data_IF_748094535339
#
_entry.id   IF_748094535339
#
_cell.length_a   1.000
_cell.length_b   1.000
_cell.length_c   1.000
_cell.angle_alpha   90.00
_cell.angle_beta   90.00
_cell.angle_gamma   90.00
#
_symmetry.space_group_name_H-M   'P 1'
#
loop_
_entity.id
_entity.type
_entity.pdbx_description
1 polymer ?
#
# COMPACT_ATOMS: atom_id res chain seq x y z
N UNK A 1 -5.98 12.25 12.23
CA UNK A 1 -6.10 11.93 10.71
C UNK A 1 -5.42 12.75 9.87
N UNK A 2 -5.26 12.26 8.62
CA UNK A 2 -4.38 13.23 8.00
C UNK A 2 -5.49 13.99 6.79
N UNK A 3 -5.04 15.10 6.72
CA UNK A 3 -5.84 15.79 5.55
C UNK A 3 -6.46 15.33 4.45
N UNK A 4 -5.07 14.49 4.14
CA UNK A 4 -5.78 13.87 2.35
C UNK A 4 -6.51 12.62 2.79
N UNK A 5 -7.08 12.39 4.23
CA UNK A 5 -8.00 11.53 4.02
C UNK A 5 -9.34 12.10 4.58
N UNK A 6 -9.30 12.78 4.83
CA UNK A 6 -10.11 14.35 5.12
C UNK A 6 -11.06 14.72 4.04
N UNK A 7 -10.04 14.95 3.28
CA UNK A 7 -10.21 15.49 1.57
C UNK A 7 -10.81 14.65 1.02
N UNK A 8 -10.57 13.44 0.88
CA UNK A 8 -11.28 12.09 0.25
C UNK A 8 -12.23 11.58 0.62
N UNK A 9 -12.81 12.04 2.13
CA UNK A 9 -13.75 11.56 2.56
C UNK A 9 -14.92 12.99 2.54
N UNK A 10 -14.63 13.82 2.35
CA UNK A 10 -15.29 15.06 1.22
C UNK A 10 -15.82 14.70 0.25
N UNK A 11 -14.69 14.37 -0.43
CA UNK A 11 -14.71 14.19 -2.31
C UNK A 11 -15.57 12.64 -2.50
N UNK A 12 -15.45 11.63 -1.87
CA UNK A 12 -16.41 10.94 -2.26
C UNK A 12 -17.02 10.01 -1.08
N UNK A 13 -17.83 9.72 -1.09
CA UNK A 13 -18.45 8.75 -0.48
C UNK A 13 -18.02 7.32 0.00
N UNK A 14 -17.57 6.68 1.51
CA UNK A 14 -16.97 5.89 1.60
C UNK A 14 -16.50 4.22 0.54
N UNK A 15 -17.85 4.15 0.58
CA UNK A 15 -18.54 3.17 -0.19
C UNK A 15 -17.76 2.83 -1.63
N UNK A 16 -17.84 4.54 -2.55
CA UNK A 16 -17.15 4.56 -4.09
C UNK A 16 -15.84 4.90 -3.66
N UNK A 17 -15.46 5.38 -2.46
CA UNK A 17 -13.68 5.65 -2.51
C UNK A 17 -13.14 3.80 -2.50
N UNK A 18 -13.65 3.05 -1.68
CA UNK A 18 -13.27 1.48 -1.82
C UNK A 18 -13.21 1.10 -2.92
N UNK A 19 -14.74 1.01 -3.11
CA UNK A 19 -14.90 0.32 -5.09
C UNK A 19 -13.80 0.95 -5.90
N UNK A 20 -13.81 2.34 -5.91
CA UNK A 20 -12.45 2.70 -7.17
C UNK A 20 -10.89 2.50 -6.34
N UNK A 21 -10.84 2.61 -5.23
CA UNK A 21 -9.29 2.30 -4.89
C UNK A 21 -9.52 0.46 -5.25
N UNK A 22 -10.18 -0.17 -4.62
CA UNK A 22 -10.33 -1.68 -5.23
C UNK A 22 -10.05 -1.94 -6.64
N UNK A 23 -10.70 -1.25 -7.78
CA UNK A 23 -10.67 -1.15 -8.93
C UNK A 23 -9.24 -0.73 -9.83
N UNK A 24 -9.23 0.96 -9.07
CA UNK A 24 -7.91 0.95 -9.84
C UNK A 24 -6.64 0.68 -9.24
N UNK A 25 -6.37 0.34 -8.29
CA UNK A 25 -5.30 -0.08 -7.71
C UNK A 25 -5.00 -1.50 -8.24
N UNK A 26 -6.13 -2.36 -8.52
CA UNK A 26 -5.68 -3.58 -9.51
C UNK A 26 -5.85 -3.77 -10.88
N UNK A 27 -5.59 -2.74 -11.77
CA UNK A 27 -6.04 -2.62 -13.31
C UNK A 27 -6.06 -3.69 -14.21
N UNK A 28 -6.74 -3.94 -14.98
CA UNK A 28 -6.78 -5.10 -15.80
C UNK A 28 -7.59 -6.37 -15.23
N UNK A 29 -7.54 -6.40 -13.44
CA UNK A 29 -8.52 -7.39 -12.84
C UNK A 29 -9.93 -7.05 -12.86
N UNK A 30 -10.45 -8.28 -13.62
CA UNK A 30 -12.17 -8.24 -13.20
C UNK A 30 -13.01 -8.69 -11.82
N UNK A 31 -14.07 -8.48 -11.23
CA UNK A 31 -14.04 -8.55 -10.17
C UNK A 31 -15.66 -9.02 -10.06
N UNK A 32 -16.12 -9.59 -9.28
CA UNK A 32 -17.63 -10.28 -9.28
C UNK A 32 -18.16 -9.31 -8.29
N UNK A 33 -19.68 -8.97 -7.97
CA UNK A 33 -20.02 -8.34 -6.72
C UNK A 33 -20.44 -8.35 -5.69
N UNK A 34 -19.77 -9.69 -5.55
CA UNK A 34 -19.84 -10.35 -4.27
C UNK A 34 -18.19 -10.40 -3.79
N UNK A 35 -17.45 -10.07 -4.67
CA UNK A 35 -15.79 -10.15 -4.05
C UNK A 35 -15.58 -8.93 -3.92
N UNK A 36 -16.31 -7.76 -4.84
CA UNK A 36 -16.11 -6.24 -4.49
C UNK A 36 -16.76 -5.98 -3.10
N UNK A 37 -18.11 -6.48 -2.33
CA UNK A 37 -18.90 -6.07 -1.64
C UNK A 37 -18.10 -6.58 -0.80
N UNK A 38 -17.30 -7.73 -0.42
CA UNK A 38 -16.41 -8.12 0.78
C UNK A 38 -15.26 -7.73 0.80
N UNK A 39 -14.72 -7.17 -0.15
CA UNK A 39 -13.49 -6.23 -0.45
C UNK A 39 -13.14 -4.84 -0.13
N UNK A 40 -14.31 -4.15 0.21
CA UNK A 40 -15.29 -2.95 0.06
C UNK A 40 -16.18 -2.63 1.94
N UNK A 41 -16.15 -3.89 2.22
CA UNK A 41 -17.15 -4.31 3.88
C UNK A 41 -18.28 -3.52 3.72
N UNK A 42 -19.08 -3.50 1.88
CA UNK A 42 -20.15 -2.87 1.73
C UNK A 42 -21.39 -3.76 1.24
N UNK A 43 -22.81 -3.30 1.57
CA UNK A 43 -23.60 -4.11 1.06
C UNK A 43 -23.40 -3.69 -0.48
N UNK A 44 -23.94 -5.07 -1.22
CA UNK A 44 -23.96 -5.48 -2.32
C UNK A 44 -24.70 -4.50 -3.40
N UNK A 45 -26.14 -4.16 -2.73
CA UNK A 45 -27.11 -3.12 -3.19
C UNK A 45 -26.76 -2.23 -3.40
N UNK A 46 -26.17 -1.67 -2.52
CA UNK A 46 -25.58 -0.14 -2.42
C UNK A 46 -23.93 0.03 -3.47
N UNK A 47 -23.17 -0.94 -3.49
CA UNK A 47 -22.02 -1.27 -4.34
C UNK A 47 -22.25 -0.81 -5.47
N UNK A 48 -23.61 -1.65 -5.87
CA UNK A 48 -24.15 -2.26 -7.52
C UNK A 48 -24.95 -0.82 -7.94
N UNK A 49 -25.51 0.17 -7.16
CA UNK A 49 -25.82 1.20 -7.57
C UNK A 49 -24.82 2.46 -7.75
N UNK A 50 -23.81 2.37 -7.02
CA UNK A 50 -22.52 3.14 -6.92
C UNK A 50 -21.61 2.58 -8.25
N UNK A 51 -21.16 1.13 -8.44
CA UNK A 51 -20.89 0.91 -10.04
C UNK A 51 -21.52 1.30 -11.16
N UNK A 52 -23.22 1.52 -10.72
CA UNK A 52 -23.59 1.57 -12.28
C UNK A 52 -23.80 3.11 -12.65
N UNK A 53 -23.37 3.71 -11.75
CA UNK A 53 -22.98 5.26 -12.00
C UNK A 53 -21.77 5.22 -12.53
N UNK A 54 -20.51 4.68 -11.84
CA UNK A 54 -19.34 4.83 -12.32
C UNK A 54 -19.22 4.23 -13.85
N UNK A 55 -20.02 2.89 -13.94
CA UNK A 55 -20.44 2.46 -15.50
C UNK A 55 -20.46 3.46 -16.60
N UNK A 56 -21.87 4.09 -15.87
CA UNK A 56 -23.00 5.58 -17.17
C UNK A 56 -21.64 6.62 -17.18
N UNK A 57 -20.74 6.72 -16.55
CA UNK A 57 -20.07 7.94 -16.86
C UNK A 57 -18.39 7.26 -17.21
N UNK A 58 -18.52 6.20 -17.69
CA UNK A 58 -17.50 4.92 -18.40
C UNK A 58 -16.04 4.52 -17.56
N UNK A 59 -16.26 5.36 -16.22
CA UNK A 59 -14.94 4.83 -15.26
C UNK A 59 -15.06 3.10 -15.22
N UNK A 60 -15.70 2.64 -14.73
CA UNK A 60 -16.01 1.16 -14.56
C UNK A 60 -16.27 -0.06 -15.80
N UNK A 61 -15.94 -0.71 -16.44
CA UNK A 61 -16.76 -1.54 -17.34
C UNK A 61 -17.23 -2.71 -16.84
N UNK A 62 -17.70 -2.94 -17.39
CA UNK A 62 -18.99 -4.15 -16.65
C UNK A 62 -19.62 -5.03 -17.93
N UNK A 63 -18.66 -6.29 -17.55
CA UNK A 63 -18.66 -7.75 -18.72
C UNK A 63 -19.67 -8.23 -17.78
N UNK A 64 -20.35 -9.37 -19.09
CA UNK A 64 -21.18 -9.85 -18.57
C UNK A 64 -20.89 -11.48 -18.90
N UNK A 65 -20.26 -12.69 -18.51
CA UNK A 65 -20.20 -13.60 -18.65
C UNK A 65 -21.23 -14.82 -17.62
N UNK A 66 -22.20 -15.29 -19.00
CA UNK A 66 -23.11 -16.43 -18.31
C UNK A 66 -24.30 -15.33 -17.65
N UNK A 67 -24.19 -15.96 -15.98
CA UNK A 67 -25.47 -15.17 -15.30
C UNK A 67 -24.66 -14.08 -14.14
N UNK A 68 -23.54 -13.74 -14.94
CA UNK A 68 -22.24 -13.80 -13.59
C UNK A 68 -21.43 -11.67 -14.17
N UNK A 69 -22.15 -11.11 -13.59
CA UNK A 69 -22.09 -9.69 -13.79
C UNK A 69 -20.46 -9.64 -13.14
N UNK A 70 -19.09 -8.74 -14.44
CA UNK A 70 -17.73 -8.62 -13.47
C UNK A 70 -17.72 -6.91 -13.77
N UNK A 71 -17.16 -6.41 -12.75
CA UNK A 71 -16.78 -4.82 -13.28
C UNK A 71 -15.18 -4.81 -12.92
N UNK A 72 -15.01 -4.24 -13.82
CA UNK A 72 -13.24 -3.56 -13.99
C UNK A 72 -12.82 -1.95 -14.05
N UNK A 73 -11.56 -1.74 -13.72
CA UNK A 73 -11.12 0.25 -14.08
C UNK A 73 -11.36 0.23 -15.67
N UNK A 74 -12.18 1.20 -16.22
CA UNK A 74 -11.64 1.17 -17.64
C UNK A 74 -10.44 2.28 -17.65
N UNK A 75 -9.38 1.32 -18.16
CA UNK A 75 -8.00 1.95 -18.74
C UNK A 75 -7.91 3.20 -19.81
N UNK A 76 -8.96 2.99 -20.76
CA UNK A 76 -9.32 3.99 -21.43
C UNK A 76 -9.72 5.10 -21.53
N UNK A 77 -10.19 5.13 -20.12
CA UNK A 77 -11.01 6.38 -19.76
C UNK A 77 -9.69 7.31 -19.72
N UNK A 78 -10.50 8.85 -19.95
CA UNK A 78 -9.52 9.81 -19.77
C UNK A 78 -8.90 10.23 -18.79
N UNK A 79 -9.57 10.28 -17.54
CA UNK A 79 -9.14 9.86 -16.15
C UNK A 79 -8.57 9.06 -15.56
N UNK A 80 -8.79 7.74 -16.47
CA UNK A 80 -7.80 6.42 -15.18
C UNK A 80 -6.52 6.88 -15.18
N UNK A 81 -5.49 7.42 -15.34
CA UNK A 81 -4.08 8.24 -15.06
C UNK A 81 -3.88 8.77 -13.86
N UNK A 82 -4.71 9.87 -13.68
CA UNK A 82 -5.08 10.36 -12.78
C UNK A 82 -5.88 10.29 -11.39
N UNK A 83 -7.20 9.92 -11.34
CA UNK A 83 -7.40 8.93 -10.32
C UNK A 83 -6.62 7.96 -9.84
N UNK A 84 -5.61 6.63 -10.89
CA UNK A 84 -5.21 5.73 -9.76
C UNK A 84 -3.72 6.22 -9.30
N UNK A 85 -3.56 7.47 -9.70
CA UNK A 85 -2.24 8.12 -9.51
C UNK A 85 -3.04 8.53 -7.62
N UNK A 86 -3.85 9.78 -7.60
CA UNK A 86 -4.52 9.98 -6.79
C UNK A 86 -4.55 8.79 -5.74
N UNK A 87 -5.34 7.49 -6.03
CA UNK A 87 -5.62 6.74 -5.19
C UNK A 87 -4.36 6.20 -4.80
N UNK A 88 -3.76 5.90 -5.67
CA UNK A 88 -2.14 4.93 -5.15
C UNK A 88 -1.42 5.95 -4.23
N UNK A 89 -1.96 6.76 -3.67
CA UNK A 89 -1.40 8.25 -2.81
C UNK A 89 -2.04 8.40 -1.82
N UNK A 90 -3.57 8.13 -1.86
CA UNK A 90 -4.52 7.69 -0.85
C UNK A 90 -5.07 6.43 0.09
N UNK A 91 -5.19 5.50 -0.96
CA UNK A 91 -5.77 3.97 -0.44
C UNK A 91 -4.23 3.19 -1.22
N UNK A 92 -3.26 3.16 -1.59
CA UNK A 92 -2.06 2.31 -1.72
C UNK A 92 -1.54 1.67 -0.16
N UNK A 93 -0.96 0.60 -0.20
CA UNK A 93 -0.36 0.05 0.75
C UNK A 93 0.48 0.85 1.55
N UNK A 94 1.05 1.94 0.55
CA UNK A 94 2.01 2.84 1.43
C UNK A 94 1.51 4.09 2.60
N UNK A 95 0.37 4.43 1.95
CA UNK A 95 -1.01 5.19 2.70
C UNK A 95 -1.23 4.32 3.81
N UNK A 96 -1.94 3.18 3.59
CA UNK A 96 -2.77 2.41 4.73
C UNK A 96 -1.44 2.17 5.65
N UNK A 97 -0.17 1.71 5.56
CA UNK A 97 1.00 1.65 6.63
C UNK A 97 1.28 2.68 7.07
N UNK A 98 1.22 3.92 6.40
CA UNK A 98 1.57 5.23 7.15
C UNK A 98 0.45 5.58 8.28
N UNK A 99 -0.60 5.43 8.03
CA UNK A 99 -1.98 5.54 9.03
C UNK A 99 -2.04 4.43 10.02
N UNK A 100 -1.54 3.46 10.13
CA UNK A 100 -1.26 2.29 10.90
C UNK A 100 -0.52 2.36 11.72
N UNK A 101 0.69 3.19 11.25
CA UNK A 101 2.16 2.92 11.88
C UNK A 101 2.34 4.45 12.78
N UNK A 102 0.59 5.75 12.20
CA UNK A 102 0.86 7.18 12.96
C UNK A 102 1.62 7.18 14.88
N UNK A 103 0.18 6.15 15.52
CA UNK A 103 0.58 5.99 16.97
C UNK A 103 1.62 5.49 17.22
N UNK A 104 2.67 4.95 16.52
CA UNK A 104 3.95 4.46 17.10
C UNK A 104 5.15 5.05 16.48
N UNK A 105 4.72 6.40 15.91
CA UNK A 105 5.68 7.25 15.08
C UNK A 105 7.00 8.01 15.93
N UNK A 106 6.80 8.32 17.30
CA UNK A 106 7.42 8.85 18.09
C UNK A 106 8.92 7.88 18.28
N UNK A 107 8.63 6.45 18.12
CA UNK A 107 8.93 5.18 18.64
C UNK A 107 9.93 4.23 17.48
N UNK A 108 9.39 5.13 16.23
CA UNK A 108 9.82 4.72 14.70
C UNK A 108 10.82 5.42 14.34
N UNK A 109 12.43 5.47 14.03
CA UNK A 109 12.81 6.35 13.08
C UNK A 109 12.83 6.22 11.79
N UNK A 110 12.94 4.61 11.14
CA UNK A 110 12.55 4.50 9.54
C UNK A 110 11.26 3.45 9.50
N UNK A 111 10.72 3.17 8.36
CA UNK A 111 9.79 3.00 8.22
C UNK A 111 9.37 2.22 6.27
N UNK A 112 9.99 1.67 6.01
CA UNK A 112 10.01 0.94 4.50
C UNK A 112 9.55 0.09 4.03
N UNK A 113 8.95 -0.20 2.83
CA UNK A 113 8.64 -1.06 2.41
C UNK A 113 9.57 -2.10 1.05
N UNK A 114 9.66 -3.23 1.13
CA UNK A 114 10.82 -4.02 0.27
C UNK A 114 10.45 -4.61 -0.56
N UNK A 115 11.27 -5.67 -0.92
CA UNK A 115 10.63 -6.90 -1.98
C UNK A 115 10.13 -6.56 -3.01
N UNK A 116 9.14 -7.53 -3.17
CA UNK A 116 8.24 -7.73 -4.47
C UNK A 116 7.24 -6.23 -4.73
N UNK A 117 6.57 -5.97 -3.74
CA UNK A 117 6.15 -4.79 -3.59
C UNK A 117 6.69 -3.40 -4.13
N UNK A 118 7.58 -3.01 -3.68
CA UNK A 118 8.76 -2.04 -3.97
C UNK A 118 9.14 -1.91 -5.31
N UNK A 119 9.43 -3.10 -6.16
CA UNK A 119 9.60 -3.31 -7.43
C UNK A 119 8.42 -3.06 -8.66
N UNK A 120 8.95 -3.06 -9.97
CA UNK A 120 8.11 -2.61 -10.74
C UNK A 120 6.95 -4.08 -11.45
N UNK A 121 7.18 -4.91 -11.09
CA UNK A 121 6.13 -6.45 -10.64
C UNK A 121 5.39 -6.65 -9.83
N UNK A 122 4.80 -6.30 -9.23
CA UNK A 122 3.70 -6.58 -8.08
C UNK A 122 3.04 -7.40 -8.37
N UNK A 123 2.77 -8.89 -7.94
CA UNK A 123 1.50 -9.58 -8.19
C UNK A 123 -0.02 -9.04 -7.43
N UNK A 124 -1.10 -9.02 -7.62
CA UNK A 124 -2.14 -8.33 -6.57
C UNK A 124 -1.95 -9.85 -5.79
N UNK A 125 -1.17 -10.75 -4.93
CA UNK A 125 -1.12 -11.48 -3.61
C UNK A 125 -0.11 -11.47 -3.01
N UNK A 126 0.99 -10.28 -3.81
CA UNK A 126 2.52 -10.52 -2.69
C UNK A 126 2.11 -9.92 -1.89
N UNK A 127 2.73 -10.97 -0.27
CA UNK A 127 3.28 -10.42 0.91
C UNK A 127 3.49 -8.79 0.86
N UNK A 128 3.61 -8.16 1.84
CA UNK A 128 3.90 -6.79 2.43
C UNK A 128 5.20 -6.85 2.73
N UNK A 129 6.61 -6.91 2.56
CA UNK A 129 7.65 -7.17 3.21
C UNK A 129 8.15 -5.57 4.16
N UNK A 130 7.95 -5.26 5.06
CA UNK A 130 7.86 -4.03 5.90
C UNK A 130 9.39 -4.21 6.76
N UNK A 131 10.06 -3.13 6.59
CA UNK A 131 11.29 -2.83 7.44
C UNK A 131 11.03 -1.86 8.22
N UNK A 132 11.20 -2.16 9.86
CA UNK A 132 11.62 -0.95 10.54
C UNK A 132 11.93 -0.51 12.01
N UNK A 133 12.61 0.46 11.85
CA UNK A 133 14.01 0.83 12.75
C UNK A 133 13.10 1.49 13.86
N UNK A 134 13.86 1.11 15.22
CA UNK A 134 13.04 1.71 15.78
C UNK A 134 13.23 1.60 17.52
N UNK A 135 12.65 1.93 18.41
CA UNK A 135 12.18 1.51 20.09
C UNK A 135 11.18 1.07 20.41
N UNK A 136 9.99 0.92 19.23
CA UNK A 136 9.32 0.19 19.45
C UNK A 136 9.10 -1.62 19.71
N UNK A 137 8.12 -1.95 20.52
CA UNK A 137 8.01 -3.69 20.85
C UNK A 137 7.91 -3.69 19.23
N UNK A 138 7.52 -5.53 19.80
CA UNK A 138 7.20 -6.24 18.51
C UNK A 138 6.13 -6.32 18.30
N UNK A 139 5.32 -7.04 19.21
CA UNK A 139 3.92 -6.70 20.58
C UNK A 139 2.82 -5.48 19.39
N UNK A 140 3.97 -4.27 19.93
CA UNK A 140 2.62 -3.26 19.67
C UNK A 140 2.79 -2.52 17.84
N UNK A 141 3.80 -3.16 17.69
CA UNK A 141 4.26 -2.99 16.03
C UNK A 141 2.81 -4.03 14.96
N UNK A 142 3.07 -5.37 15.58
CA UNK A 142 2.14 -6.40 14.88
C UNK A 142 0.83 -5.83 15.32
N UNK A 143 0.23 -5.17 16.76
CA UNK A 143 -0.90 -4.83 16.84
C UNK A 143 -1.86 -3.20 16.22
N UNK A 144 -0.56 -2.51 15.61
CA UNK A 144 -0.85 -1.50 14.89
C UNK A 144 -0.95 -2.27 13.25
N UNK A 145 -0.35 -2.95 12.84
CA UNK A 145 -0.31 -3.51 11.25
C UNK A 145 -1.80 -4.16 10.97
N UNK A 146 -2.34 -4.96 12.34
CA UNK A 146 -3.80 -5.75 11.69
C UNK A 146 -4.82 -4.86 11.07
N UNK A 147 -4.99 -3.84 11.54
CA UNK A 147 -6.09 -3.06 10.22
C UNK A 147 -5.60 -2.80 9.01
N UNK A 148 -3.96 -2.77 9.15
CA UNK A 148 -3.53 -2.58 7.61
C UNK A 148 -3.88 -3.78 6.79
N UNK A 149 -3.25 -4.79 7.11
CA UNK A 149 -3.44 -6.18 6.69
C UNK A 149 -5.25 -6.79 6.48
N UNK A 150 -5.81 -6.32 7.50
CA UNK A 150 -7.36 -6.25 7.08
C UNK A 150 -7.90 -5.68 5.70
N UNK A 151 -7.55 -4.26 5.76
CA UNK A 151 -7.67 -3.21 4.77
C UNK A 151 -6.97 -3.51 3.53
N UNK A 152 -6.11 -4.33 3.40
CA UNK A 152 -5.50 -4.62 2.17
C UNK A 152 -5.80 -5.67 1.55
N UNK A 153 -6.49 -6.94 2.44
CA UNK A 153 -6.12 -8.12 1.96
C UNK A 153 -4.84 -9.07 2.44
N UNK A 154 -3.44 -8.45 2.27
CA UNK A 154 -2.54 -9.06 2.48
C UNK A 154 -1.91 -9.28 4.01
N UNK A 155 -0.87 -9.68 3.68
CA UNK A 155 0.21 -10.31 4.94
C UNK A 155 1.04 -9.36 4.77
N UNK A 156 1.33 -8.96 6.03
CA UNK A 156 2.11 -7.80 6.41
C UNK A 156 3.57 -8.67 6.85
N UNK A 157 4.25 -8.43 7.21
CA UNK A 157 5.74 -9.48 7.60
C UNK A 157 6.50 -8.64 7.85
N UNK A 158 6.55 -7.71 8.93
CA UNK A 158 7.43 -6.74 9.71
C UNK A 158 8.73 -7.24 10.17
N UNK A 159 9.58 -6.86 10.03
CA UNK A 159 11.29 -6.85 10.32
C UNK A 159 11.26 -6.00 11.29
N UNK A 160 11.74 -6.01 12.35
CA UNK A 160 12.34 -4.39 13.68
C UNK A 160 13.72 -4.71 13.87
N UNK A 161 14.37 -3.63 13.54
CA UNK A 161 15.28 -3.49 14.15
C UNK A 161 15.81 -2.33 15.34
N UNK A 162 16.32 -2.42 16.37
CA UNK A 162 16.61 -1.31 17.00
C UNK A 162 17.62 -0.08 16.36
N UNK A 163 18.09 1.01 16.37
CA UNK A 163 18.71 1.29 15.70
C UNK A 163 19.97 1.14 15.86
N UNK A 164 21.04 0.41 17.10
CA UNK A 164 22.06 -0.39 17.10
C UNK A 164 22.67 -1.06 16.40
N UNK A 165 21.29 -2.39 16.61
CA UNK A 165 21.05 -3.57 15.67
C UNK A 165 21.15 -3.16 14.11
N UNK A 166 20.48 -2.17 13.49
CA UNK A 166 20.70 -1.82 11.99
C UNK A 166 21.83 -1.31 11.69
N UNK A 167 22.59 -0.44 12.29
CA UNK A 167 23.82 0.19 12.03
C UNK A 167 24.87 -1.25 11.86
N UNK A 168 24.91 -1.98 12.92
CA UNK A 168 25.52 -2.90 13.20
C UNK A 168 25.67 -4.19 12.02
N UNK A 169 24.18 -4.68 11.27
CA UNK A 169 24.17 -5.27 10.00
C UNK A 169 24.41 -4.54 8.64
N UNK A 170 23.95 -3.38 8.68
CA UNK A 170 23.75 -2.30 7.61
C UNK A 170 25.34 -2.20 7.12
N UNK A 171 26.70 -1.74 8.33
CA UNK A 171 27.78 -2.11 8.23
C UNK A 171 28.38 -2.77 7.56
N UNK A 172 27.73 -3.87 7.91
CA UNK A 172 28.44 -5.55 7.32
C UNK A 172 28.42 -5.64 5.81
N UNK A 173 27.18 -4.83 5.28
CA UNK A 173 27.36 -4.72 3.83
C UNK A 173 26.74 -5.97 3.27
N UNK A 174 26.39 -7.35 3.80
CA UNK A 174 25.92 -8.65 3.36
C UNK A 174 24.67 -9.30 4.32
N UNK A 175 24.25 -9.90 3.51
CA UNK A 175 23.21 -10.87 3.91
C UNK A 175 21.63 -10.15 3.40
N UNK A 176 20.83 -10.08 4.80
CA UNK A 176 19.88 -9.78 4.37
C UNK A 176 19.23 -8.28 4.31
N UNK A 177 20.19 -7.55 4.81
CA UNK A 177 20.13 -5.77 4.63
C UNK A 177 21.04 -5.16 3.28
N UNK A 178 21.81 -5.78 3.24
CA UNK A 178 22.58 -5.98 1.71
C UNK A 178 21.31 -5.94 0.76
N UNK A 179 21.34 -7.11 0.84
CA UNK A 179 19.80 -7.11 -0.20
C UNK A 179 18.84 -6.47 -0.74
N UNK A 180 18.26 -5.83 0.40
CA UNK A 180 16.71 -4.89 1.31
C UNK A 180 17.49 -3.41 0.45
N UNK A 181 18.58 -2.97 0.81
CA UNK A 181 19.52 -1.53 0.47
C UNK A 181 19.86 -1.54 -1.12
N UNK A 182 20.21 -2.83 -1.32
CA UNK A 182 20.45 -2.42 -2.90
C UNK A 182 19.02 -2.27 -4.27
N UNK A 183 17.80 -2.20 -3.39
CA UNK A 183 16.75 -3.00 -4.01
C UNK A 183 16.00 -1.47 -3.75
N UNK A 184 15.00 -1.36 -5.04
CA UNK A 184 13.79 -0.39 -5.11
C UNK A 184 13.23 -0.32 -3.95
N UNK A 185 12.41 0.76 -2.75
CA UNK A 185 11.89 0.70 -1.45
C UNK A 185 10.84 2.01 -1.79
N UNK A 186 9.92 1.42 -0.72
CA UNK A 186 9.15 2.59 -0.57
C UNK A 186 9.00 2.83 1.11
N UNK A 187 9.05 4.82 1.19
CA UNK A 187 9.54 4.96 2.37
C UNK A 187 8.11 5.28 3.05
N UNK A 188 7.51 4.75 4.12
CA UNK A 188 6.63 4.93 4.88
C UNK A 188 6.71 6.25 6.12
N UNK A 189 7.59 5.86 6.76
CA UNK A 189 8.45 6.94 7.41
C UNK A 189 9.72 7.01 7.62
N UNK A 190 10.48 8.23 7.66
CA UNK A 190 12.07 8.83 7.25
C UNK A 190 11.79 8.78 5.73
N UNK A 191 13.57 8.59 5.37
CA UNK A 191 13.70 9.15 3.70
C UNK A 191 14.96 8.32 3.24
N UNK A 192 15.26 8.89 2.86
CA UNK A 192 16.92 8.27 2.27
C UNK A 192 17.84 8.72 3.24
N UNK A 193 17.85 10.06 3.57
CA UNK A 193 18.97 10.41 4.33
C UNK A 193 18.67 9.92 5.66
N UNK A 194 17.39 9.69 6.43
CA UNK A 194 17.42 9.13 7.55
C UNK A 194 18.01 7.81 7.18
N UNK A 195 17.71 6.67 6.55
CA UNK A 195 18.34 5.77 6.10
C UNK A 195 19.79 5.04 5.90
N UNK A 196 20.51 6.47 5.22
CA UNK A 196 21.82 6.64 5.15
C UNK A 196 22.88 6.76 6.51
N UNK A 197 21.76 7.85 7.49
CA UNK A 197 22.42 8.34 8.70
C UNK A 197 22.41 6.78 9.53
N UNK A 198 21.32 6.22 9.54
CA UNK A 198 20.67 5.13 10.42
C UNK A 198 22.53 4.14 9.77
N UNK A 199 22.35 3.91 8.85
CA UNK A 199 23.15 3.50 8.30
C UNK A 199 24.59 3.21 8.50
N UNK A 200 25.07 4.58 8.93
CA UNK A 200 26.33 4.91 9.49
C UNK A 200 26.79 5.23 7.77
N UNK A 201 28.18 6.44 7.83
CA UNK A 201 28.55 7.06 7.06
C UNK A 201 29.26 5.76 5.32
N UNK A 202 28.75 4.98 5.45
CA UNK A 202 29.41 4.04 4.37
C UNK A 202 28.31 4.20 3.17
N UNK A 203 28.59 4.78 1.94
CA UNK A 203 27.36 4.63 0.93
C UNK A 203 27.24 3.40 0.69
N UNK A 204 26.20 2.62 0.04
CA UNK A 204 26.13 1.10 -0.33
C UNK A 204 26.96 0.86 -1.50
N UNK A 205 27.25 0.16 -1.67
CA UNK A 205 28.29 -0.36 -2.62
C UNK A 205 27.48 -1.10 -3.91
N UNK A 206 27.06 0.32 -4.97
CA UNK A 206 26.13 -0.44 -5.70
C UNK A 206 25.37 0.46 -6.51
N UNK A 207 25.70 2.04 -6.56
CA UNK A 207 24.89 2.67 -7.68
C UNK A 207 25.97 2.81 -9.09
N UNK A 208 25.05 2.15 -10.09
CA UNK A 208 25.15 2.33 -11.65
C UNK A 208 24.93 4.00 -11.73
N UNK A 209 26.29 4.31 -12.85
CA UNK A 209 26.28 5.85 -12.92
C UNK A 209 24.96 6.01 -14.13
#
# INVERSE_FOLDING_TARGET
MSNITATMDLLFPRTRQRALAALLLAPGQAFHLRELARLTHSNAGTLLRDLEKLEKVGLVVRTVQGNQARFEANRAHALFADLSAMFRKTHGVAAILRDALDPLAGTIDLALVFGSMAGASHSAGSDVDLLVVGSTSFSDLVTALHPAQESTGREISPVLYSAAEFRERAGRGEGFLGNVLGRPMIFIQGDRHDLEKLAGDKPPAGAPD
#
